data_IF_714967707525
#
_entry.id   IF_714967707525
#
_cell.length_a   1.000
_cell.length_b   1.000
_cell.length_c   1.000
_cell.angle_alpha   90.00
_cell.angle_beta   90.00
_cell.angle_gamma   90.00
#
_symmetry.space_group_name_H-M   'P 1'
#
loop_
_entity.id
_entity.type
_entity.pdbx_description
1 polymer ?
#
# COMPACT_ATOMS: atom_id res chain seq x y z
N UNK A 1 11.30 10.04 -15.10
CA UNK A 1 10.97 9.08 -13.22
C UNK A 1 9.27 8.85 -13.51
N UNK A 2 9.56 7.41 -12.49
CA UNK A 2 7.98 6.74 -12.51
C UNK A 2 7.36 7.54 -11.42
N UNK A 3 5.73 8.44 -11.87
CA UNK A 3 5.17 10.01 -11.26
C UNK A 3 4.48 8.71 -9.83
N UNK A 4 5.25 7.57 -9.47
CA UNK A 4 4.55 7.21 -8.34
C UNK A 4 4.32 8.28 -7.00
N UNK A 5 5.33 8.94 -6.67
CA UNK A 5 4.90 10.12 -5.41
C UNK A 5 4.01 10.98 -5.80
N UNK A 6 3.84 11.61 -7.27
CA UNK A 6 2.38 11.92 -7.46
C UNK A 6 1.18 11.43 -7.42
N UNK A 7 1.13 10.39 -7.67
CA UNK A 7 -0.08 9.01 -7.75
C UNK A 7 -0.38 8.65 -6.19
N UNK A 8 0.65 8.82 -5.41
CA UNK A 8 -0.04 8.32 -4.15
C UNK A 8 -0.08 9.55 -3.35
N UNK A 9 0.75 11.09 -3.82
CA UNK A 9 -0.04 12.35 -3.37
C UNK A 9 -1.32 12.53 -3.30
N UNK A 10 -1.84 11.94 -5.05
CA UNK A 10 -3.28 12.68 -5.62
C UNK A 10 -4.34 11.23 -4.52
N UNK A 11 -3.84 10.15 -4.31
CA UNK A 11 -4.65 9.66 -3.42
C UNK A 11 -5.08 10.03 -2.03
N UNK A 12 -3.88 10.55 -1.61
CA UNK A 12 -3.96 10.64 -0.04
C UNK A 12 -4.80 12.14 0.21
N UNK A 13 -4.89 12.55 -1.30
CA UNK A 13 -5.56 14.37 -1.17
C UNK A 13 -7.05 13.92 -0.76
N UNK A 14 -7.44 13.26 -2.33
CA UNK A 14 -8.99 12.40 -2.41
C UNK A 14 -9.21 11.54 -1.20
N UNK A 15 -8.39 10.88 -0.21
CA UNK A 15 -9.06 10.22 0.76
C UNK A 15 -9.31 11.90 2.10
N UNK A 16 -8.36 12.48 2.28
CA UNK A 16 -8.86 13.48 2.75
C UNK A 16 -9.66 14.20 2.93
N UNK A 17 -10.17 14.63 1.67
CA UNK A 17 -11.39 15.01 0.96
C UNK A 17 -12.28 14.08 1.21
N UNK A 18 -12.72 12.93 1.19
CA UNK A 18 -13.61 11.72 1.28
C UNK A 18 -13.69 12.08 3.03
N UNK A 19 -13.02 12.13 3.94
CA UNK A 19 -12.89 11.99 5.14
C UNK A 19 -13.69 13.42 5.42
N UNK A 20 -13.09 14.63 5.24
CA UNK A 20 -14.31 15.96 5.63
C UNK A 20 -15.79 15.81 4.77
N UNK A 21 -15.76 15.77 3.43
CA UNK A 21 -16.80 15.44 3.25
C UNK A 21 -18.22 14.50 4.10
N UNK A 22 -17.64 13.52 4.83
CA UNK A 22 -17.98 12.67 5.62
C UNK A 22 -18.50 13.48 7.10
N UNK A 23 -17.65 14.94 7.53
CA UNK A 23 -17.67 15.36 8.21
C UNK A 23 -17.07 14.39 9.69
N UNK A 24 -15.88 13.92 9.59
CA UNK A 24 -15.30 12.55 10.04
C UNK A 24 -13.47 13.47 9.92
N UNK A 25 -13.26 13.35 11.96
CA UNK A 25 -11.73 14.06 11.95
C UNK A 25 -10.57 12.84 12.03
N UNK A 26 -11.16 11.36 11.50
CA UNK A 26 -9.99 10.63 11.31
C UNK A 26 -10.40 9.49 10.35
N UNK A 27 -9.03 9.21 9.93
CA UNK A 27 -9.14 7.93 8.79
C UNK A 27 -8.14 6.83 8.83
N UNK A 28 -8.31 5.92 9.57
CA UNK A 28 -7.21 4.88 9.30
C UNK A 28 -7.93 3.90 8.70
N UNK A 29 -6.89 2.96 8.05
CA UNK A 29 -6.59 2.11 7.47
C UNK A 29 -7.07 0.93 8.28
N UNK A 30 -8.09 -0.13 8.03
CA UNK A 30 -8.98 -1.22 8.81
C UNK A 30 -7.14 -1.84 9.02
N UNK A 31 -7.27 -2.95 10.04
CA UNK A 31 -6.08 -3.48 10.34
C UNK A 31 -6.17 -4.61 9.59
N UNK A 32 -7.01 -5.66 9.51
CA UNK A 32 -7.02 -6.26 8.12
C UNK A 32 -7.15 -6.58 7.11
N UNK A 33 -7.77 -5.15 6.74
CA UNK A 33 -6.92 -4.64 5.21
C UNK A 33 -5.56 -4.74 4.95
N UNK A 34 -4.59 -3.98 6.18
CA UNK A 34 -3.57 -4.08 6.10
C UNK A 34 -2.84 -5.00 6.21
N UNK A 35 -2.94 -5.95 6.81
CA UNK A 35 -2.87 -7.63 6.69
C UNK A 35 -3.06 -8.44 5.55
N UNK A 36 -3.89 -8.07 4.94
CA UNK A 36 -4.18 -8.59 3.74
C UNK A 36 -3.04 -8.09 2.27
N UNK A 37 -3.06 -6.47 2.45
CA UNK A 37 -2.09 -5.90 1.79
C UNK A 37 -1.04 -6.19 1.92
N UNK A 38 -0.28 -6.52 3.28
CA UNK A 38 1.12 -6.82 3.70
C UNK A 38 1.04 -8.45 2.86
N UNK A 39 -0.05 -9.31 3.00
CA UNK A 39 0.01 -10.53 2.71
C UNK A 39 0.70 -10.41 0.79
N UNK A 40 -0.40 -9.79 0.27
CA UNK A 40 -0.37 -9.72 -0.97
C UNK A 40 1.10 -9.43 -1.28
N UNK A 41 1.90 -8.53 -0.75
CA UNK A 41 3.31 -7.56 -1.22
C UNK A 41 4.03 -8.79 -0.96
N UNK A 42 3.96 -9.59 0.35
CA UNK A 42 4.84 -10.81 0.51
C UNK A 42 4.92 -11.46 -0.46
N UNK A 43 3.54 -11.53 -1.11
CA UNK A 43 3.07 -13.19 -2.40
C UNK A 43 3.27 -12.79 -3.54
N UNK A 44 3.46 -11.50 -4.04
CA UNK A 44 3.73 -11.01 -5.24
C UNK A 44 5.37 -11.10 -5.25
N UNK A 45 5.96 -10.66 -4.08
CA UNK A 45 7.41 -10.71 -3.55
C UNK A 45 8.21 -12.13 -4.01
N UNK A 46 7.66 -12.92 -3.68
CA UNK A 46 7.73 -14.54 -3.49
C UNK A 46 7.65 -15.34 -4.99
N UNK A 47 6.77 -14.76 -5.75
CA UNK A 47 7.05 -14.98 -7.55
C UNK A 47 8.34 -14.42 -8.32
N UNK A 48 9.21 -13.38 -7.58
CA UNK A 48 10.22 -12.79 -8.22
C UNK A 48 11.19 -13.34 -8.14
N UNK A 49 12.60 -12.70 -9.01
CA UNK A 49 14.02 -13.34 -8.35
C UNK A 49 14.25 -12.74 -7.44
N UNK A 50 13.51 -11.26 -6.88
CA UNK A 50 14.05 -10.24 -5.89
C UNK A 50 14.13 -11.11 -4.77
N UNK A 51 12.94 -11.56 -4.20
CA UNK A 51 13.17 -12.96 -2.76
C UNK A 51 13.89 -13.72 -2.57
N UNK A 52 15.18 -13.88 -3.62
CA UNK A 52 16.49 -15.13 -3.73
C UNK A 52 17.68 -14.04 -3.20
N UNK A 53 17.21 -12.58 -3.45
CA UNK A 53 18.43 -11.64 -3.29
C UNK A 53 18.80 -11.13 -2.26
N UNK A 54 19.92 -11.16 -1.06
CA UNK A 54 20.06 -10.88 -0.27
C UNK A 54 20.02 -9.15 -0.37
N UNK A 55 19.20 -8.56 -0.11
CA UNK A 55 19.23 -6.88 -0.40
C UNK A 55 18.45 -5.96 0.86
N UNK A 56 18.45 -4.88 0.81
CA UNK A 56 18.18 -4.00 1.05
C UNK A 56 16.47 -3.82 0.73
N UNK A 57 16.38 -3.50 -0.19
CA UNK A 57 14.58 -4.41 -0.84
C UNK A 57 13.80 -5.33 -0.28
N UNK A 58 14.67 -6.60 0.15
CA UNK A 58 14.02 -7.64 0.84
C UNK A 58 14.21 -7.76 2.00
N UNK A 59 14.73 -6.86 3.01
CA UNK A 59 15.00 -6.17 4.57
C UNK A 59 15.91 -7.20 4.91
N UNK A 60 16.90 -8.04 4.52
CA UNK A 60 17.61 -9.28 4.94
C UNK A 60 19.30 -8.83 4.61
N UNK A 61 19.39 -7.31 4.25
CA UNK A 61 21.02 -6.46 4.54
C UNK A 61 21.41 -6.21 5.83
N UNK A 62 20.50 -6.22 6.82
CA UNK A 62 21.28 -6.11 8.69
C UNK A 62 20.99 -7.44 9.08
N UNK A 63 22.18 -7.87 9.88
CA UNK A 63 21.51 -9.12 10.84
C UNK A 63 20.57 -8.60 11.92
N UNK A 64 20.07 -9.88 12.34
CA UNK A 64 18.99 -10.15 13.13
C UNK A 64 17.56 -9.40 12.61
N UNK A 65 17.67 -8.75 11.26
CA UNK A 65 16.59 -8.31 10.58
C UNK A 65 15.33 -9.16 9.58
N UNK A 66 14.54 -9.34 10.53
CA UNK A 66 13.64 -10.31 9.60
C UNK A 66 12.98 -9.88 8.12
N UNK A 67 13.25 -10.87 7.01
CA UNK A 67 12.93 -10.90 5.94
C UNK A 67 11.99 -10.35 5.38
N UNK A 68 11.43 -9.13 5.02
CA UNK A 68 10.32 -8.53 4.44
C UNK A 68 9.97 -7.86 3.06
N UNK A 69 9.47 -7.74 1.80
CA UNK A 69 9.65 -7.24 0.96
C UNK A 69 9.06 -5.71 1.45
N UNK A 70 9.50 -4.93 1.54
CA UNK A 70 8.79 -3.59 1.23
C UNK A 70 8.22 -2.74 0.29
N UNK A 71 8.23 -3.86 -0.66
CA UNK A 71 7.87 -2.57 -2.40
C UNK A 71 6.68 -4.03 -2.64
N UNK A 72 5.52 -3.25 -3.45
CA UNK A 72 4.70 -3.63 -4.19
C UNK A 72 5.54 -4.10 -5.48
N UNK A 73 5.33 -5.56 -6.00
CA UNK A 73 6.76 -5.61 -6.84
C UNK A 73 5.62 -6.11 -8.35
N UNK A 74 4.53 -5.72 -8.41
CA UNK A 74 3.00 -6.12 -9.05
C UNK A 74 3.56 -5.28 -10.51
N UNK A 75 4.08 -4.54 -9.93
CA UNK A 75 4.20 -3.35 -11.44
C UNK A 75 3.44 -1.97 -11.38
N UNK A 76 3.42 -0.73 -11.66
CA UNK A 76 2.82 0.48 -11.97
C UNK A 76 1.32 0.46 -11.88
N UNK A 77 1.18 0.07 -13.25
CA UNK A 77 -0.06 -0.10 -13.62
C UNK A 77 -0.65 -0.94 -12.58
N UNK A 78 -0.51 -1.99 -12.23
CA UNK A 78 -1.71 -2.80 -11.10
C UNK A 78 -1.67 -2.04 -9.97
N UNK A 79 -0.55 -1.20 -9.38
CA UNK A 79 -1.08 -0.55 -8.57
C UNK A 79 -1.69 0.58 -8.32
N UNK A 80 -1.76 1.34 -9.52
CA UNK A 80 -2.56 1.95 -10.20
C UNK A 80 -4.23 2.00 -10.11
N UNK A 81 -4.23 1.18 -10.56
CA UNK A 81 -5.87 0.28 -10.96
C UNK A 81 -6.04 0.04 -8.66
N UNK A 82 -5.24 -0.65 -8.62
CA UNK A 82 -5.68 -1.07 -6.78
C UNK A 82 -6.08 0.08 -6.14
N UNK A 83 -5.29 1.48 -6.56
CA UNK A 83 -5.51 2.36 -5.62
C UNK A 83 -7.26 3.25 -6.30
N UNK A 84 -7.47 3.08 -7.73
CA UNK A 84 -8.41 3.63 -8.43
C UNK A 84 -9.75 2.58 -8.10
N UNK A 85 -9.26 1.50 -7.45
CA UNK A 85 -10.45 0.76 -7.27
C UNK A 85 -10.84 0.66 -5.91
N UNK A 86 -10.03 1.00 -4.99
CA UNK A 86 -10.67 1.84 -3.73
C UNK A 86 -11.24 2.94 -3.26
N UNK A 87 -10.66 3.69 -3.88
CA UNK A 87 -11.45 5.33 -3.64
C UNK A 87 -12.66 5.25 -4.52
N UNK A 88 -12.57 4.46 -5.93
CA UNK A 88 -14.08 4.18 -6.65
C UNK A 88 -15.11 3.89 -5.99
N UNK A 89 -14.42 2.56 -4.68
CA UNK A 89 -15.33 1.95 -3.61
C UNK A 89 -15.66 2.98 -2.62
N UNK A 90 -15.32 4.16 -2.24
CA UNK A 90 -15.48 5.05 -1.47
C UNK A 90 -14.87 4.43 0.26
N UNK A 91 -13.50 3.73 -0.29
CA UNK A 91 -12.61 3.18 0.38
C UNK A 91 -12.85 2.62 1.77
N UNK A 92 -13.57 1.19 1.67
CA UNK A 92 -14.11 -0.31 2.03
C UNK A 92 -12.79 -0.27 3.05
N UNK A 93 -11.73 -0.56 2.67
CA UNK A 93 -10.26 -0.95 3.52
C UNK A 93 -9.85 0.47 4.65
N UNK A 94 -10.79 1.47 4.83
CA UNK A 94 -10.26 2.31 5.70
C UNK A 94 -11.64 2.44 6.20
N UNK A 95 -11.25 2.94 7.84
CA UNK A 95 -12.28 3.28 9.03
C UNK A 95 -12.50 4.65 9.13
N UNK A 96 -13.65 5.34 8.85
CA UNK A 96 -13.71 6.46 9.29
C UNK A 96 -14.45 7.10 10.56
N UNK A 97 -14.33 7.84 11.69
CA UNK A 97 -14.37 7.95 12.49
C UNK A 97 -14.26 9.35 13.33
N UNK A 98 -15.30 9.87 14.12
CA UNK A 98 -15.11 11.64 14.39
C UNK A 98 -14.48 11.58 16.02
#
# INVERSE_FOLDING_TARGET
>A
MLPTIELQAGFIAELVEEARARQQQSVEANAEAQVRWAATVQEISKLTVFDKVKSWIQNNNVEGKKKYSAFFLGGLQTYVDKLGEEAKAKYPSFEFSS
#
